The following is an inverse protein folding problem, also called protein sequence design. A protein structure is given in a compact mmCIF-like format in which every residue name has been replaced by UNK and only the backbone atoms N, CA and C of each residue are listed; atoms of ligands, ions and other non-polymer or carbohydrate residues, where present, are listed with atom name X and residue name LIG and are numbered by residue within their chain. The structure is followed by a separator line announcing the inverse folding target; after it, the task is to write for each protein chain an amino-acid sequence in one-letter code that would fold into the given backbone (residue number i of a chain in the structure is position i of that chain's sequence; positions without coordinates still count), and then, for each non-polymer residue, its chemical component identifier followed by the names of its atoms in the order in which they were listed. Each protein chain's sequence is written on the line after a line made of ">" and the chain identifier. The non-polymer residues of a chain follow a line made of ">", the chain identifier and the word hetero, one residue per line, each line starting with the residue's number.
data_IF_831887840766
#
_entry.id   IF_831887840766
#
_cell.length_a   1.000
_cell.length_b   1.000
_cell.length_c   1.000
_cell.angle_alpha   90.00
_cell.angle_beta   90.00
_cell.angle_gamma   90.00
#
_symmetry.space_group_name_H-M   'P 1'
#
loop_
_entity.id
_entity.type
_entity.pdbx_description
1 polymer ?
#
# COMPACT_ATOMS: atom_id res chain seq x y z
N UNK A 1 -6.43 -15.69 10.38
CA UNK A 1 -7.77 -14.93 9.71
C UNK A 1 -6.84 -14.59 8.53
N UNK A 2 -7.05 -14.98 7.13
CA UNK A 2 -6.81 -14.11 5.49
C UNK A 2 -8.42 -13.55 5.41
N UNK A 3 -7.87 -11.80 4.87
CA UNK A 3 -8.60 -11.39 4.19
C UNK A 3 -8.25 -11.36 2.56
N UNK A 4 -9.05 -11.61 1.58
CA UNK A 4 -9.21 -10.71 0.62
C UNK A 4 -10.23 -9.83 -0.10
N UNK A 5 -9.86 -8.80 -0.82
CA UNK A 5 -10.72 -8.07 -0.93
C UNK A 5 -10.84 -7.73 -3.13
N UNK A 6 -11.65 -7.25 -3.83
CA UNK A 6 -11.76 -6.77 -5.35
C UNK A 6 -11.96 -5.58 -5.92
N UNK A 7 -12.13 -5.36 -6.90
CA UNK A 7 -12.86 -4.15 -7.02
C UNK A 7 -14.05 -4.29 -7.33
N UNK A 8 -14.99 -3.13 -6.99
CA UNK A 8 -16.33 -2.59 -6.84
C UNK A 8 -17.24 -3.43 -7.56
N UNK A 9 -18.13 -4.91 -7.70
CA UNK A 9 -19.42 -5.10 -8.51
C UNK A 9 -20.60 -4.36 -8.00
N UNK A 10 -21.19 -3.28 -8.98
CA UNK A 10 -22.40 -3.02 -8.39
C UNK A 10 -22.42 -1.65 -7.26
N UNK A 11 -21.19 -0.88 -7.26
CA UNK A 11 -20.80 -0.64 -5.87
C UNK A 11 -20.21 -1.30 -4.66
N UNK A 12 -20.14 -2.37 -4.68
CA UNK A 12 -19.29 -2.90 -3.67
C UNK A 12 -18.66 -3.68 -3.23
N UNK A 13 -17.78 -3.27 -2.30
CA UNK A 13 -16.16 -3.53 -3.12
C UNK A 13 -16.44 -5.60 -2.07
N UNK A 14 -16.13 -6.70 -3.12
CA UNK A 14 -16.32 -8.03 -2.65
C UNK A 14 -15.13 -7.99 -1.55
N UNK A 15 -15.58 -8.72 -0.77
CA UNK A 15 -14.70 -9.19 0.84
C UNK A 15 -14.60 -10.81 0.72
N UNK A 16 -13.47 -11.06 1.18
CA UNK A 16 -13.84 -12.68 1.67
C UNK A 16 -13.33 -13.15 3.13
N UNK A 17 -13.20 -13.77 3.55
CA UNK A 17 -12.60 -14.16 4.76
C UNK A 17 -12.24 -15.85 5.04
N UNK A 18 -11.40 -15.70 5.45
CA UNK A 18 -10.41 -17.62 5.68
C UNK A 18 -9.78 -17.33 7.01
N UNK A 19 -10.66 -18.87 8.27
CA UNK A 19 -9.98 -18.74 9.47
C UNK A 19 -9.76 -19.89 9.12
N UNK A 20 -9.27 -20.71 8.20
CA UNK A 20 -8.40 -22.23 8.10
C UNK A 20 -7.36 -21.87 6.99
N UNK A 21 -6.43 -21.14 7.49
CA UNK A 21 -5.07 -20.98 6.18
C UNK A 21 -5.24 -21.16 5.09
N UNK A 22 -7.36 -20.50 4.42
CA UNK A 22 -6.97 -19.92 2.38
C UNK A 22 -7.89 -21.34 2.25
N UNK A 23 -8.05 -22.45 2.77
CA UNK A 23 -8.70 -23.91 2.23
C UNK A 23 -10.16 -23.27 1.95
N UNK A 24 -10.60 -22.41 3.06
CA UNK A 24 -12.10 -22.27 2.39
C UNK A 24 -12.50 -20.69 2.90
N UNK A 25 -12.72 -19.93 2.25
CA UNK A 25 -13.41 -18.74 1.75
C UNK A 25 -14.64 -18.55 2.28
N UNK A 26 -15.30 -17.20 3.47
CA UNK A 26 -16.31 -16.99 3.47
C UNK A 26 -16.92 -15.40 3.01
N UNK A 27 -17.64 -15.26 1.90
CA UNK A 27 -18.15 -13.88 1.42
C UNK A 27 -18.70 -13.13 2.86
N UNK A 28 -18.33 -12.32 2.74
CA UNK A 28 -18.18 -11.02 4.26
C UNK A 28 -18.30 -9.65 3.44
N UNK A 29 -18.45 -9.55 1.81
CA UNK A 29 -18.83 -8.30 1.60
C UNK A 29 -19.87 -7.19 2.22
N UNK A 30 -21.02 -8.48 2.88
CA UNK A 30 -22.15 -7.52 3.45
C UNK A 30 -21.65 -6.47 4.80
N UNK A 31 -20.68 -6.96 5.14
CA UNK A 31 -19.77 -6.07 6.50
C UNK A 31 -19.33 -5.26 6.10
N UNK A 32 -19.58 -4.23 4.45
CA UNK A 32 -18.68 -3.13 3.82
C UNK A 32 -20.24 -2.15 3.34
N UNK A 33 -20.32 -1.62 4.34
CA UNK A 33 -21.92 -0.78 4.27
C UNK A 33 -21.13 0.53 3.67
N UNK A 34 -20.09 0.80 2.80
CA UNK A 34 -19.71 1.85 2.09
C UNK A 34 -19.86 1.56 0.89
N UNK A 35 -20.68 2.34 -0.37
CA UNK A 35 -20.82 2.62 -1.74
C UNK A 35 -19.27 2.81 -1.90
N UNK A 36 -18.94 2.35 -2.68
CA UNK A 36 -17.60 2.17 -3.54
C UNK A 36 -17.45 3.11 -4.84
N UNK A 37 -16.66 4.67 -4.90
CA UNK A 37 -16.78 5.86 -5.71
C UNK A 37 -16.57 4.71 -7.30
N UNK A 38 -17.65 5.33 -8.04
CA UNK A 38 -17.35 5.20 -9.71
C UNK A 38 -16.11 5.44 -10.24
N UNK A 39 -14.84 3.81 -10.12
CA UNK A 39 -13.21 4.71 -10.84
C UNK A 39 -12.72 4.67 -9.24
N UNK A 40 -13.10 3.80 -8.22
CA UNK A 40 -12.70 3.98 -7.33
C UNK A 40 -12.27 2.15 -7.11
N UNK A 41 -10.88 2.14 -7.06
CA UNK A 41 -9.86 0.61 -7.64
C UNK A 41 -8.79 0.30 -6.65
N UNK A 42 -9.13 -0.99 -6.12
CA UNK A 42 -7.83 -1.63 -5.53
C UNK A 42 -6.67 -1.77 -6.68
N UNK A 43 -5.59 -1.69 -6.42
CA UNK A 43 -4.53 -1.34 -7.16
C UNK A 43 -3.80 -2.91 -6.83
N UNK A 44 -3.57 -3.66 -8.08
CA UNK A 44 -2.93 -4.98 -8.02
C UNK A 44 -1.37 -4.86 -7.35
N UNK A 45 -0.92 -3.98 -7.11
CA UNK A 45 0.23 -3.91 -6.73
C UNK A 45 1.11 -4.63 -5.88
N UNK A 46 1.36 -5.75 -6.46
CA UNK A 46 2.06 -6.39 -5.69
C UNK A 46 1.79 -7.34 -4.37
N UNK A 47 0.64 -7.25 -4.00
CA UNK A 47 -0.25 -7.25 -2.53
C UNK A 47 0.04 -6.40 -1.79
N UNK A 48 0.65 -5.41 -1.87
CA UNK A 48 0.81 -4.14 -0.98
C UNK A 48 -0.17 -3.50 -0.85
N UNK A 49 -1.06 -3.28 -1.40
CA UNK A 49 -2.29 -2.60 -1.48
C UNK A 49 -3.30 -3.28 -0.05
N UNK A 50 -3.39 -4.14 0.37
CA UNK A 50 -3.86 -4.62 1.65
C UNK A 50 -2.81 -4.65 2.60
N UNK A 51 -2.64 -4.03 3.84
CA UNK A 51 -1.92 -4.60 5.17
C UNK A 51 -2.65 -5.44 5.84
N UNK A 52 -1.72 -6.07 6.76
CA UNK A 52 -2.47 -6.93 8.29
C UNK A 52 -1.51 -7.54 9.42
N UNK A 53 -1.53 -6.27 10.63
CA UNK A 53 -0.37 -6.40 11.66
C UNK A 53 -1.08 -7.67 12.57
N UNK A 54 0.15 -7.96 13.16
CA UNK A 54 -0.32 -9.36 14.02
C UNK A 54 -1.25 -9.22 14.98
N UNK A 55 -2.45 -8.35 15.08
CA UNK A 55 -3.33 -8.70 15.92
C UNK A 55 -4.57 -8.56 15.27
N UNK A 56 -4.13 -8.64 13.91
CA UNK A 56 -5.48 -8.75 12.79
C UNK A 56 -6.13 -7.62 12.57
N UNK A 57 -5.90 -6.74 12.89
CA UNK A 57 -5.97 -5.17 12.23
C UNK A 57 -5.82 -4.97 10.73
N UNK A 58 -6.66 -4.69 10.26
CA UNK A 58 -6.40 -4.78 8.19
C UNK A 58 -6.61 -3.17 7.93
N UNK A 59 -5.88 -3.12 6.73
CA UNK A 59 -6.08 -2.07 6.20
C UNK A 59 -6.12 -1.98 4.56
N UNK A 60 -7.13 -1.66 4.00
CA UNK A 60 -6.96 -1.79 2.38
C UNK A 60 -6.62 -0.07 2.15
N UNK A 61 -5.44 -0.36 1.11
CA UNK A 61 -6.16 1.10 -0.16
C UNK A 61 -6.36 1.36 -1.51
N UNK A 62 -7.50 2.14 -1.69
CA UNK A 62 -8.05 2.32 -3.09
C UNK A 62 -7.68 3.41 -3.93
N UNK A 63 -7.44 3.59 -4.61
CA UNK A 63 -7.35 4.68 -5.72
C UNK A 63 -7.73 4.72 -7.10
N UNK A 64 -7.97 5.79 -7.51
CA UNK A 64 -8.37 6.21 -9.38
C UNK A 64 -8.82 7.53 -8.73
N UNK A 65 -10.38 7.67 -9.19
CA UNK A 65 -10.99 9.59 -9.32
C UNK A 65 -11.37 9.15 -8.02
N UNK A 66 -11.34 8.60 -7.00
CA UNK A 66 -10.54 8.92 -5.22
C UNK A 66 -10.40 7.92 -4.77
N UNK A 67 -9.38 8.17 -3.62
CA UNK A 67 -8.56 7.60 -3.11
C UNK A 67 -9.07 7.12 -1.59
N UNK A 68 -9.22 6.25 -0.66
CA UNK A 68 -9.59 5.83 0.44
C UNK A 68 -8.81 5.08 1.05
N UNK A 69 -8.58 5.06 2.20
CA UNK A 69 -8.37 3.59 3.39
C UNK A 69 -9.71 2.92 4.23
N UNK A 70 -9.52 2.00 3.76
CA UNK A 70 -10.39 1.29 4.75
C UNK A 70 -9.71 0.09 5.63
N UNK A 71 -10.36 0.09 7.09
CA UNK A 71 -9.56 -0.26 7.95
C UNK A 71 -10.71 -1.01 8.67
N UNK A 72 -9.86 -2.08 9.63
CA UNK A 72 -11.00 -3.00 10.63
C UNK A 72 -9.80 -3.57 11.85
N UNK A 73 -10.67 -3.40 12.45
CA UNK A 73 -10.07 -3.59 13.70
C UNK A 73 -9.84 -5.11 14.86
N UNK A 74 -11.26 -5.86 13.82
CA UNK A 74 -11.92 -7.06 14.48
C UNK A 74 -11.99 -8.10 13.42
N UNK A 75 -10.95 -8.10 12.55
CA UNK A 75 -10.53 -8.85 11.50
C UNK A 75 -12.01 -9.49 10.73
N UNK A 76 -12.38 -8.24 10.19
CA UNK A 76 -13.65 -7.90 8.72
C UNK A 76 -14.53 -7.66 9.54
N UNK A 77 -14.85 -7.99 10.64
CA UNK A 77 -16.45 -7.82 10.83
C UNK A 77 -17.02 -6.40 11.05
N UNK A 78 -16.13 -5.16 11.16
CA UNK A 78 -16.67 -3.87 11.17
C UNK A 78 -15.49 -2.67 10.18
N UNK A 79 -15.71 -1.94 9.13
CA UNK A 79 -14.84 -1.36 8.37
C UNK A 79 -15.80 -0.06 8.65
N UNK A 80 -13.99 0.84 9.08
CA UNK A 80 -14.09 2.37 8.61
C UNK A 80 -13.50 2.85 7.77
N UNK A 81 -14.21 4.28 6.88
CA UNK A 81 -13.46 4.66 5.94
C UNK A 81 -12.58 5.91 6.18
N UNK A 82 -11.91 6.02 5.67
CA UNK A 82 -11.31 7.71 5.45
C UNK A 82 -10.73 7.89 4.32
N UNK A 83 -10.78 9.04 4.04
CA UNK A 83 -9.94 10.06 2.87
C UNK A 83 -8.09 9.70 2.86
N UNK A 84 -8.12 9.16 1.87
CA UNK A 84 -6.14 9.44 1.61
C UNK A 84 -6.26 10.43 0.43
N UNK A 85 -5.35 11.64 0.68
CA UNK A 85 -5.00 12.87 -0.04
C UNK A 85 -3.87 12.64 -0.95
N UNK A 86 -3.53 11.30 -1.16
CA UNK A 86 -2.88 11.02 -2.18
C UNK A 86 -3.09 11.97 -3.81
N UNK A 87 -2.08 11.74 -4.29
CA UNK A 87 -2.54 12.25 -5.86
C UNK A 87 -3.93 11.54 -6.61
N UNK A 88 -4.59 11.94 -6.97
CA UNK A 88 -6.09 11.15 -7.81
C UNK A 88 -6.84 11.57 -8.42
N UNK A 89 -8.08 11.19 -8.92
CA UNK A 89 -8.93 11.90 -10.17
C UNK A 89 -8.57 11.10 -11.48
N UNK A 90 -7.87 10.12 -11.90
CA UNK A 90 -7.57 9.25 -12.72
C UNK A 90 -7.66 7.66 -12.50
N UNK A 91 -8.25 6.98 -13.43
CA UNK A 91 -7.82 5.91 -13.47
C UNK A 91 -6.52 5.08 -13.31
N UNK A 92 -5.43 6.16 -13.17
CA UNK A 92 -3.80 5.91 -12.82
C UNK A 92 -3.46 5.97 -11.79
N UNK A 93 -3.77 6.98 -10.82
CA UNK A 93 -3.50 7.60 -9.41
C UNK A 93 -4.20 7.08 -8.05
N UNK A 94 -3.00 6.85 -7.35
CA UNK A 94 -3.88 6.51 -6.32
C UNK A 94 -2.70 6.09 -5.09
N UNK A 95 -2.90 5.46 -4.25
CA UNK A 95 -2.41 4.22 -3.26
C UNK A 95 -1.76 2.98 -3.93
N UNK A 96 -0.56 2.83 -4.14
CA UNK A 96 -0.49 1.08 -4.80
C UNK A 96 -0.19 0.42 -3.40
N UNK A 97 0.30 1.19 -2.74
CA UNK A 97 1.25 0.12 -1.62
C UNK A 97 0.65 0.55 -0.49
N UNK A 98 0.28 0.09 0.90
CA UNK A 98 -0.20 0.75 2.29
C UNK A 98 1.08 -0.33 3.20
N UNK A 99 2.11 0.35 4.07
CA UNK A 99 2.73 -0.24 5.02
C UNK A 99 2.75 0.41 6.28
N UNK A 100 2.34 -0.24 7.25
CA UNK A 100 2.43 0.07 9.28
C UNK A 100 3.88 -0.11 9.38
N UNK A 101 4.31 -0.09 10.53
CA UNK A 101 5.21 0.13 11.86
C UNK A 101 4.67 -0.27 13.15
N UNK A 102 3.54 0.73 13.62
CA UNK A 102 2.30 0.19 14.66
C UNK A 102 1.25 0.60 14.00
N UNK A 103 0.10 0.20 15.04
CA UNK A 103 -1.32 0.46 14.76
C UNK A 103 -1.58 2.02 14.24
N UNK A 104 -0.84 2.78 14.89
CA UNK A 104 -0.80 4.28 14.56
C UNK A 104 -0.35 4.57 13.17
N UNK A 105 1.04 4.67 13.16
CA UNK A 105 1.83 4.81 12.35
C UNK A 105 2.51 4.07 11.17
N UNK A 106 2.06 4.92 10.08
CA UNK A 106 2.28 3.51 8.99
C UNK A 106 2.78 5.39 7.67
N UNK A 107 2.70 4.18 6.04
CA UNK A 107 2.70 5.18 5.28
C UNK A 107 1.69 5.03 4.16
N UNK A 108 1.33 5.65 3.27
CA UNK A 108 1.31 5.24 1.30
C UNK A 108 2.29 5.68 0.66
N UNK A 109 2.48 4.60 -0.77
CA UNK A 109 2.37 5.26 -1.69
C UNK A 109 2.45 5.07 -3.27
N UNK A 110 2.30 5.18 -4.22
CA UNK A 110 1.74 5.48 -5.28
C UNK A 110 2.21 6.40 -6.40
N UNK A 111 1.28 7.32 -7.18
CA UNK A 111 1.02 7.93 -7.62
C UNK A 111 0.68 7.94 -9.07
N UNK A 112 0.91 8.23 -10.30
CA UNK A 112 0.41 8.22 -11.53
C UNK A 112 1.58 7.26 -12.42
N UNK A 113 0.94 5.81 -12.35
CA UNK A 113 1.88 4.78 -13.12
C UNK A 113 1.85 5.40 -14.74
N UNK A 114 0.81 5.72 -15.34
CA UNK A 114 1.19 6.97 -16.57
C UNK A 114 1.97 7.86 -16.73
N UNK A 115 2.41 8.47 -15.67
CA UNK A 115 3.42 9.35 -15.64
C UNK A 115 4.72 9.27 -14.29
N UNK A 116 5.26 8.45 -14.30
CA UNK A 116 6.27 7.79 -13.46
C UNK A 116 7.15 8.52 -12.74
N UNK A 117 7.50 9.76 -13.47
CA UNK A 117 8.33 10.86 -12.88
C UNK A 117 7.46 12.06 -11.71
N UNK A 118 6.49 11.69 -11.54
CA UNK A 118 5.46 12.83 -11.07
C UNK A 118 5.75 12.78 -9.83
N UNK A 119 5.98 13.32 -9.03
CA UNK A 119 6.23 13.53 -7.67
C UNK A 119 5.16 14.13 -6.76
N UNK A 120 4.44 14.50 -7.46
CA UNK A 120 3.67 15.45 -6.39
C UNK A 120 2.40 14.37 -5.82
N UNK A 121 2.01 14.21 -4.51
CA UNK A 121 1.06 13.85 -3.78
C UNK A 121 1.92 11.97 -3.86
N UNK A 122 2.69 11.61 -3.86
CA UNK A 122 3.26 10.04 -4.29
C UNK A 122 3.42 10.02 -3.41
N UNK A 123 3.32 10.06 -1.96
CA UNK A 123 3.54 9.00 -0.67
C UNK A 123 2.81 10.48 0.52
N UNK A 124 2.08 9.38 1.19
CA UNK A 124 1.80 10.25 2.73
C UNK A 124 2.23 9.69 4.37
N UNK A 125 2.19 9.95 5.13
CA UNK A 125 2.70 9.13 6.37
C UNK A 125 1.30 9.72 7.15
N UNK A 126 1.03 8.80 8.14
CA UNK A 126 -0.10 8.87 8.89
C UNK A 126 0.54 8.20 10.37
N UNK A 127 0.30 9.37 11.64
CA UNK A 127 0.37 8.71 12.82
C UNK A 127 -0.62 8.16 13.73
N UNK A 128 -2.60 8.47 13.11
CA UNK A 128 -3.12 7.91 13.59
C UNK A 128 -3.88 6.67 13.05
N UNK A 129 -3.12 5.70 12.34
CA UNK A 129 -3.70 4.81 11.98
C UNK A 129 -4.44 4.84 10.28
N UNK A 130 -4.16 6.37 9.63
CA UNK A 130 -4.52 6.23 8.17
C UNK A 130 -5.73 6.78 8.21
N UNK A 131 -6.25 7.58 9.12
CA UNK A 131 -7.44 8.42 9.23
C UNK A 131 -7.15 9.98 9.17
N UNK A 132 -6.05 10.45 9.38
CA UNK A 132 -5.57 11.85 8.66
C UNK A 132 -3.72 11.75 8.03
N UNK A 133 -3.27 12.05 7.36
CA UNK A 133 -1.98 12.34 6.42
C UNK A 133 -1.51 13.22 6.42
N UNK A 134 -0.32 13.29 6.23
CA UNK A 134 0.54 14.66 6.37
C UNK A 134 1.83 14.07 5.02
N UNK A 135 2.35 15.28 4.13
CA UNK A 135 3.13 14.75 3.06
C UNK A 135 4.81 14.69 4.20
N UNK A 136 5.69 14.02 3.06
CA UNK A 136 7.00 13.87 3.50
C UNK A 136 7.34 15.37 3.27
N UNK A 137 8.98 15.70 3.75
CA UNK A 137 9.32 16.88 3.76
C UNK A 137 10.07 16.72 2.39
N UNK A 138 11.04 15.25 2.25
CA UNK A 138 11.26 14.91 0.88
C UNK A 138 10.29 13.38 0.23
N UNK A 139 9.80 13.62 -0.48
CA UNK A 139 9.39 12.61 -1.69
C UNK A 139 9.70 11.96 -1.69
N UNK A 140 9.77 10.03 -2.00
CA UNK A 140 10.09 9.35 -2.80
C UNK A 140 10.46 9.93 -4.32
N UNK A 141 11.19 9.16 -5.33
CA UNK A 141 11.07 9.71 -6.76
C UNK A 141 9.78 8.80 -7.36
N UNK A 142 9.29 9.37 -8.12
CA UNK A 142 7.77 9.40 -8.85
C UNK A 142 6.72 8.08 -8.62
N UNK A 143 6.62 7.54 -9.35
CA UNK A 143 5.22 6.47 -9.17
C UNK A 143 6.45 4.78 -8.19
N UNK A 144 5.27 4.61 -7.12
CA UNK A 144 6.30 3.97 -6.15
C UNK A 144 4.74 2.60 -6.22
N UNK A 145 5.08 1.71 -6.67
CA UNK A 145 4.22 -0.05 -6.55
C UNK A 145 3.97 -0.59 -5.05
N UNK A 146 5.37 -0.51 -4.24
CA UNK A 146 5.80 -0.82 -2.71
C UNK A 146 6.52 -0.26 -2.19
N UNK A 147 6.12 -0.18 -0.87
CA UNK A 147 7.00 0.21 0.44
C UNK A 147 7.00 -1.00 1.37
N UNK A 148 8.05 -1.12 1.92
CA UNK A 148 8.05 -1.93 3.25
C UNK A 148 9.16 -1.27 4.39
N UNK A 149 8.62 -1.24 5.75
CA UNK A 149 9.63 -1.03 6.51
C UNK A 149 10.65 -2.29 6.56
N UNK A 150 12.09 -1.82 6.79
CA UNK A 150 12.89 -2.55 7.22
C UNK A 150 13.21 -2.30 8.77
N UNK A 151 12.85 -1.64 9.38
CA UNK A 151 12.94 -1.21 10.47
C UNK A 151 11.84 -0.24 11.47
N UNK A 152 11.36 0.11 12.40
CA UNK A 152 11.19 1.70 12.93
C UNK A 152 11.60 3.07 12.06
N UNK A 153 12.80 2.70 11.50
CA UNK A 153 12.79 4.53 11.33
C UNK A 153 13.36 4.26 9.50
N UNK A 154 13.67 2.84 9.58
CA UNK A 154 14.36 2.53 7.63
C UNK A 154 13.58 1.67 7.08
N UNK A 155 13.09 2.44 6.04
CA UNK A 155 12.18 1.95 5.12
C UNK A 155 12.57 2.21 3.37
N UNK A 156 12.19 1.11 3.06
CA UNK A 156 12.55 0.96 0.76
C UNK A 156 11.20 1.01 -0.05
N UNK A 157 11.07 1.81 -0.81
CA UNK A 157 10.07 2.29 -1.53
C UNK A 157 10.59 1.83 -3.00
N UNK A 158 9.71 1.28 -3.95
CA UNK A 158 9.87 0.43 -5.15
C UNK A 158 9.30 0.75 -6.71
N UNK A 159 9.63 1.28 -7.84
CA UNK A 159 8.58 1.56 -8.69
C UNK A 159 9.41 1.34 -9.99
N UNK A 160 8.57 2.14 -11.19
CA UNK A 160 9.50 1.98 -12.47
C UNK A 160 9.95 2.83 -12.26
N UNK A 161 9.93 4.32 -11.45
CA UNK A 161 10.47 4.85 -11.05
C UNK A 161 12.01 5.26 -10.43
N UNK A 162 12.35 3.64 -10.14
CA UNK A 162 13.90 4.18 -9.24
C UNK A 162 13.10 3.30 -7.69
N UNK A 163 13.99 3.25 -6.91
CA UNK A 163 14.07 2.24 -5.38
C UNK A 163 14.78 3.71 -4.27
N UNK A 164 14.07 3.94 -3.74
CA UNK A 164 14.35 5.35 -2.55
C UNK A 164 14.35 4.36 -1.29
N UNK A 165 15.48 5.07 -0.54
CA UNK A 165 15.13 4.82 0.98
C UNK A 165 14.88 5.94 1.88
N UNK A 166 14.49 5.59 3.04
CA UNK A 166 14.22 6.65 3.69
C UNK A 166 14.62 6.37 5.13
N UNK A 167 15.44 7.14 6.08
CA UNK A 167 16.17 6.33 7.27
C UNK A 167 15.30 7.53 8.26
N UNK A 168 14.37 7.76 8.25
CA UNK A 168 14.27 8.89 9.28
C UNK A 168 12.23 8.87 9.32
N UNK A 169 11.87 7.59 9.39
CA UNK A 169 10.55 6.92 9.33
C UNK A 169 9.60 7.72 7.80
N UNK A 170 10.35 7.41 6.85
CA UNK A 170 9.73 8.12 5.29
C UNK A 170 9.19 9.62 5.04
N UNK A 171 9.61 10.41 6.25
CA UNK A 171 9.82 11.65 6.52
C UNK A 171 10.98 11.91 5.02
N UNK A 172 11.77 12.02 4.63
CA UNK A 172 12.64 12.26 3.93
C UNK A 172 13.46 10.53 3.30
N UNK A 173 13.20 11.04 1.84
CA UNK A 173 13.50 10.20 0.89
C UNK A 173 14.87 10.35 0.12
N UNK A 174 15.60 9.53 -0.07
CA UNK A 174 16.71 9.83 -1.24
C UNK A 174 16.59 8.00 -2.07
N UNK A 175 17.24 8.64 -3.20
CA UNK A 175 17.30 7.75 -4.25
C UNK A 175 18.47 6.78 -4.50
N UNK A 176 18.08 5.66 -4.17
CA UNK A 176 19.57 4.84 -3.95
C UNK A 176 19.57 3.66 -5.46
N UNK A 177 18.78 3.99 -6.64
CA UNK A 177 18.87 3.11 -8.14
C UNK A 177 18.29 3.46 -8.18
N UNK A 178 18.32 3.69 -10.22
CA UNK A 178 17.29 4.24 -11.02
C UNK A 178 16.31 2.93 -11.56
N UNK A 179 17.16 1.61 -11.37
CA UNK A 179 16.33 0.37 -11.73
C UNK A 179 14.86 0.74 -11.63
N UNK A 180 13.95 -0.15 -12.51
CA UNK A 180 12.48 -0.29 -12.42
C UNK A 180 12.16 -1.65 -11.91
N UNK A 181 11.47 -1.61 -10.67
CA UNK A 181 11.07 -2.51 -10.21
C UNK A 181 9.74 -2.96 -10.00
N UNK A 182 8.61 -4.04 -9.24
CA UNK A 182 7.38 -3.66 -9.09
C UNK A 182 7.30 -4.27 -8.04
N UNK A 183 7.97 -4.77 -7.05
CA UNK A 183 7.57 -5.34 -5.60
C UNK A 183 9.08 -5.39 -5.05
N UNK A 184 9.22 -5.24 -3.65
CA UNK A 184 10.16 -5.27 -2.67
C UNK A 184 10.08 -6.35 -1.25
N UNK A 185 10.45 -7.17 -1.14
CA UNK A 185 10.55 -7.58 -0.07
C UNK A 185 11.71 -8.28 0.96
N UNK A 186 11.65 -7.98 2.73
CA UNK A 186 12.68 -8.31 3.26
C UNK A 186 12.39 -9.37 3.26
N UNK A 187 13.64 -10.65 3.66
CA UNK A 187 13.28 -11.71 3.83
C UNK A 187 13.18 -12.07 6.02
N UNK A 188 12.19 -12.85 6.16
CA UNK A 188 11.83 -13.14 7.79
C UNK A 188 12.96 -13.52 8.41
N UNK A 189 14.05 -14.26 7.76
CA UNK A 189 15.27 -14.51 8.70
C UNK A 189 16.38 -13.61 7.68
N UNK A 190 17.44 -13.09 8.87
CA UNK A 190 18.67 -12.65 8.19
C UNK A 190 18.24 -10.77 7.73
N UNK A 191 19.20 -10.53 6.70
CA UNK A 191 19.28 -9.41 5.85
C UNK A 191 18.58 -8.95 4.34
N UNK A 192 18.42 -10.35 3.92
CA UNK A 192 18.65 -10.18 2.60
C UNK A 192 17.22 -9.60 2.23
N UNK A 193 17.06 -8.58 0.78
CA UNK A 193 16.33 -7.39 0.73
C UNK A 193 16.30 -8.15 -0.98
N UNK A 194 15.01 -8.54 -1.32
CA UNK A 194 14.96 -8.68 -2.68
C UNK A 194 13.73 -7.67 -3.50
N UNK A 195 14.12 -7.55 -4.85
CA UNK A 195 13.23 -6.96 -5.71
C UNK A 195 13.60 -7.72 -6.74
N UNK A 196 11.62 -7.49 -7.41
CA UNK A 196 11.44 -8.48 -8.68
C UNK A 196 11.07 -7.32 -9.21
N UNK A 197 11.14 -7.15 -10.92
CA UNK A 197 10.92 -6.08 -11.60
C UNK A 197 10.50 -7.07 -12.80
N UNK A 198 10.23 -6.49 -14.29
CA UNK A 198 9.62 -7.09 -15.63
C UNK A 198 10.52 -8.01 -16.09
N UNK A 199 10.33 -8.78 -16.60
CA UNK A 199 11.24 -9.46 -17.99
C UNK A 199 11.75 -10.44 -16.76
N UNK A 200 11.19 -10.25 -15.69
CA UNK A 200 12.17 -11.80 -14.61
C UNK A 200 13.40 -11.39 -13.94
N UNK A 201 13.57 -9.90 -14.05
CA UNK A 201 14.32 -9.44 -13.05
C UNK A 201 14.27 -9.50 -11.57
N UNK A 202 15.32 -10.15 -10.68
CA UNK A 202 15.08 -9.90 -9.41
C UNK A 202 16.73 -9.92 -8.85
N UNK A 203 16.85 -8.65 -7.99
CA UNK A 203 17.55 -8.40 -7.43
C UNK A 203 18.09 -8.57 -5.71
N UNK A 204 18.83 -8.64 -5.50
CA UNK A 204 19.14 -8.76 -4.18
C UNK A 204 19.99 -7.28 -3.20
N UNK A 205 19.36 -6.62 -2.61
CA UNK A 205 19.33 -4.89 -1.86
C UNK A 205 21.21 -5.32 -1.01
N UNK A 206 21.80 -4.75 -1.57
CA UNK A 206 22.83 -4.50 -0.09
C UNK A 206 23.22 -2.87 0.38
N UNK A 207 22.41 -2.58 1.49
CA UNK A 207 22.05 -1.60 2.48
C UNK A 207 23.42 -1.36 3.26
#
# INVERSE_FOLDING_TARGET
>A
VGIAFGDAIQGKMPLLKSTDFGRSWKDISPNMHFTITDGEAGFAASGTSIYCDNSGTYWIATGGTVSNIYSSKDQGNTWQRYSCPIIQGTNSTGPFSVAFNTSKTGIVVGGDYKADKNKDKNSLLTNDGGKTWSAPQTAPAGFKSAVIYLSKKQLISTGTSGTDLSNDGGKNWTPIGKESFNAVQKAKKGRAIFLVGDKGKIANLAL
#
